data_IF_666856032178
#
_entry.id   IF_666856032178
#
_cell.length_a   1.000
_cell.length_b   1.000
_cell.length_c   1.000
_cell.angle_alpha   90.00
_cell.angle_beta   90.00
_cell.angle_gamma   90.00
#
_symmetry.space_group_name_H-M   'P 1'
#
loop_
_entity.id
_entity.type
_entity.pdbx_description
1 polymer ?
#
# COMPACT_ATOMS: atom_id res chain seq x y z
N UNK A 1 -10.36 -15.66 9.81
CA UNK A 1 -8.94 -15.50 10.29
C UNK A 1 -8.98 -13.56 10.55
N UNK A 2 -9.45 -12.78 10.88
CA UNK A 2 -10.07 -11.62 10.66
C UNK A 2 -9.08 -10.42 11.29
N UNK A 3 -7.55 -11.11 11.54
CA UNK A 3 -6.62 -10.20 12.17
C UNK A 3 -5.89 -8.63 11.37
N UNK A 4 -6.32 -8.88 9.76
CA UNK A 4 -5.67 -7.97 8.92
C UNK A 4 -6.89 -6.46 8.66
N UNK A 5 -7.63 -6.53 9.44
CA UNK A 5 -7.86 -4.83 9.28
C UNK A 5 -7.91 -4.17 10.77
N UNK A 6 -6.54 -3.88 11.48
CA UNK A 6 -6.86 -2.68 12.35
C UNK A 6 -6.22 -1.65 11.86
N UNK A 7 -6.69 -0.86 11.63
CA UNK A 7 -6.09 0.45 10.92
C UNK A 7 -5.21 0.94 12.32
N UNK A 8 -3.91 0.59 12.61
CA UNK A 8 -3.13 1.37 13.19
C UNK A 8 -2.76 2.94 12.85
N UNK A 9 -2.44 3.66 13.63
CA UNK A 9 -2.20 4.66 13.46
C UNK A 9 -0.76 4.80 13.84
N UNK A 10 -0.23 5.36 12.86
CA UNK A 10 1.38 5.57 12.96
C UNK A 10 1.20 6.96 13.45
N UNK A 11 1.46 8.23 14.45
CA UNK A 11 1.76 9.50 14.79
C UNK A 11 3.03 9.77 15.31
N UNK A 12 3.21 10.87 14.73
CA UNK A 12 4.31 11.86 15.28
C UNK A 12 4.44 12.17 16.62
N UNK A 13 5.44 12.12 16.97
CA UNK A 13 5.79 13.22 18.25
C UNK A 13 6.09 14.61 17.61
N UNK A 14 6.18 15.60 18.39
CA UNK A 14 6.95 17.14 18.38
C UNK A 14 8.53 16.71 17.60
N UNK A 15 9.32 15.90 18.00
CA UNK A 15 10.49 15.15 17.81
C UNK A 15 11.10 14.08 17.05
N UNK A 16 9.68 14.56 16.14
CA UNK A 16 9.78 13.31 14.64
C UNK A 16 9.82 11.17 15.29
N UNK A 17 9.54 11.59 16.48
CA UNK A 17 9.50 10.26 16.58
C UNK A 17 8.27 9.61 16.11
N UNK A 18 8.45 7.97 15.37
CA UNK A 18 7.31 7.49 14.94
C UNK A 18 6.66 6.41 16.06
N UNK A 19 5.01 6.31 16.45
CA UNK A 19 5.00 5.22 17.17
C UNK A 19 3.85 4.59 16.50
N UNK A 20 4.02 2.88 16.56
CA UNK A 20 2.45 2.18 16.00
C UNK A 20 1.49 2.28 17.11
N UNK A 21 0.59 2.56 17.07
CA UNK A 21 -0.57 2.45 18.69
C UNK A 21 -1.71 1.41 18.02
N UNK A 22 -1.47 0.53 18.55
CA UNK A 22 -2.68 -0.64 18.35
C UNK A 22 -4.15 0.26 18.86
N UNK A 23 -5.58 0.25 17.99
CA UNK A 23 -6.27 0.79 18.43
C UNK A 23 -7.30 0.86 19.60
N UNK A 24 -7.44 -0.35 19.88
CA UNK A 24 -8.34 -1.39 21.35
C UNK A 24 -7.47 -0.97 22.45
N UNK A 25 -6.32 -1.73 22.45
CA UNK A 25 -5.14 -1.47 23.33
C UNK A 25 -5.03 -0.84 23.96
N UNK A 26 -4.54 0.19 23.47
CA UNK A 26 -3.99 1.59 23.37
C UNK A 26 -2.43 1.44 23.43
N UNK A 27 -1.99 0.35 23.49
CA UNK A 27 -0.42 -0.39 23.18
C UNK A 27 0.48 0.59 22.27
N UNK A 28 1.42 1.27 22.76
CA UNK A 28 2.11 1.74 21.65
C UNK A 28 3.67 1.00 21.34
N UNK A 29 4.15 0.85 20.25
CA UNK A 29 5.36 0.13 20.00
C UNK A 29 5.81 1.62 19.53
N UNK A 30 7.12 2.06 20.22
CA UNK A 30 7.99 2.76 19.63
C UNK A 30 9.08 2.46 18.27
N UNK A 31 8.77 2.87 16.72
CA UNK A 31 9.52 2.86 15.73
C UNK A 31 11.11 3.39 16.03
N UNK A 32 11.37 3.28 15.05
CA UNK A 32 13.13 4.49 14.36
C UNK A 32 12.18 5.80 13.82
N UNK A 33 12.86 6.61 14.48
CA UNK A 33 12.65 7.79 14.24
C UNK A 33 12.24 8.65 12.38
N UNK A 34 11.69 9.36 12.06
CA UNK A 34 11.74 10.03 10.86
C UNK A 34 13.52 10.35 10.36
N UNK A 35 14.43 11.14 10.56
CA UNK A 35 15.31 11.19 10.29
C UNK A 35 16.23 9.83 10.07
N UNK A 36 15.73 8.63 10.46
CA UNK A 36 16.85 7.33 10.13
C UNK A 36 16.13 6.91 8.58
N UNK A 37 15.06 7.20 8.19
CA UNK A 37 14.75 7.15 6.83
C UNK A 37 15.82 7.91 5.11
N UNK A 38 16.34 6.68 4.52
CA UNK A 38 16.86 7.61 3.22
C UNK A 38 16.33 8.51 2.60
N UNK A 39 15.10 8.92 1.60
CA UNK A 39 14.73 9.68 1.49
C UNK A 39 14.15 10.46 2.51
N UNK A 40 14.55 11.93 2.69
CA UNK A 40 13.55 12.57 3.16
C UNK A 40 13.23 14.05 2.31
N UNK A 41 11.78 14.95 2.86
CA UNK A 41 11.93 15.89 2.07
C UNK A 41 12.59 16.94 1.71
N UNK A 42 12.66 17.45 0.49
CA UNK A 42 13.71 18.98 0.78
C UNK A 42 13.51 20.18 0.18
N UNK A 43 12.54 20.09 1.85
CA UNK A 43 11.43 21.25 1.81
C UNK A 43 11.61 22.25 3.53
N UNK A 44 11.72 23.15 3.13
CA UNK A 44 11.27 24.38 4.57
C UNK A 44 10.26 24.08 4.87
N UNK A 45 9.11 23.37 4.66
CA UNK A 45 8.21 22.97 5.78
C UNK A 45 8.29 22.70 7.19
N UNK A 46 7.10 23.44 7.74
CA UNK A 46 7.60 22.72 9.00
C UNK A 46 7.22 21.72 9.40
N UNK A 47 7.82 21.03 10.93
CA UNK A 47 7.98 19.72 10.73
C UNK A 47 6.56 18.76 10.96
N UNK A 48 5.74 19.72 11.35
CA UNK A 48 4.46 19.04 11.68
C UNK A 48 3.64 18.97 10.30
N UNK A 49 3.73 19.41 9.21
CA UNK A 49 3.01 19.40 7.90
C UNK A 49 3.92 18.28 7.23
N UNK A 50 5.35 18.13 7.56
CA UNK A 50 6.04 16.95 7.31
C UNK A 50 5.50 15.68 7.45
N UNK A 51 5.16 15.89 8.64
CA UNK A 51 4.94 14.50 9.26
C UNK A 51 3.74 13.43 8.98
N UNK A 52 2.81 14.43 8.78
CA UNK A 52 1.21 13.81 8.28
C UNK A 52 1.50 13.09 6.62
N UNK A 53 2.37 13.87 6.00
CA UNK A 53 2.86 13.98 4.50
C UNK A 53 3.55 12.68 4.54
N UNK A 54 4.33 12.13 4.97
CA UNK A 54 5.81 11.41 5.62
C UNK A 54 5.33 9.75 5.33
N UNK A 55 4.48 9.67 5.89
CA UNK A 55 4.28 8.19 5.83
C UNK A 55 2.48 7.90 5.33
N UNK A 56 3.12 7.23 4.18
CA UNK A 56 1.25 7.46 3.78
C UNK A 56 0.87 5.92 3.84
N UNK A 57 1.64 4.75 4.06
CA UNK A 57 0.90 3.34 4.21
C UNK A 57 1.83 2.68 5.06
N UNK A 58 1.44 1.36 5.86
CA UNK A 58 1.93 0.74 7.26
C UNK A 58 1.55 -0.56 7.17
N UNK A 59 1.69 -1.44 6.89
CA UNK A 59 1.62 -3.12 6.60
C UNK A 59 2.48 -3.85 7.36
N UNK A 60 1.71 -4.72 8.17
CA UNK A 60 2.72 -5.59 9.36
C UNK A 60 2.31 -7.44 8.75
N UNK A 61 3.24 -7.80 9.05
CA UNK A 61 3.35 -9.05 8.48
C UNK A 61 2.63 -9.95 9.34
N UNK A 62 2.63 -9.33 10.84
CA UNK A 62 1.71 -10.07 12.07
C UNK A 62 1.43 -9.30 12.71
N UNK A 63 0.80 -9.68 14.14
CA UNK A 63 0.56 -8.70 15.49
C UNK A 63 1.88 -8.61 15.68
N UNK A 64 2.14 -7.38 16.73
CA UNK A 64 3.84 -7.21 16.81
C UNK A 64 3.44 -7.83 18.43
N UNK A 65 2.32 -8.09 18.83
CA UNK A 65 2.13 -7.83 20.34
C UNK A 65 1.57 -9.29 20.52
N UNK A 66 2.13 -10.23 21.47
CA UNK A 66 1.51 -11.31 21.83
C UNK A 66 0.72 -11.33 23.09
N UNK A 67 -1.07 -11.27 23.10
CA UNK A 67 -1.58 -10.79 24.24
C UNK A 67 -1.75 -11.55 24.87
N UNK A 68 -0.84 -12.87 25.13
CA UNK A 68 -0.69 -14.10 26.20
C UNK A 68 0.48 -13.69 26.71
N UNK A 69 1.61 -13.14 26.33
CA UNK A 69 2.91 -12.91 26.98
C UNK A 69 2.83 -11.86 27.17
N UNK A 70 2.37 -10.57 26.76
CA UNK A 70 2.60 -8.92 26.72
C UNK A 70 3.87 -9.13 26.01
N UNK A 71 4.76 -9.91 25.41
CA UNK A 71 5.72 -9.55 24.68
C UNK A 71 5.91 -8.92 23.98
N UNK A 72 7.04 -7.99 22.95
CA UNK A 72 6.74 -7.54 21.74
C UNK A 72 7.44 -8.97 20.60
N UNK A 73 7.13 -9.53 19.38
CA UNK A 73 7.26 -10.08 18.60
C UNK A 73 8.35 -9.75 17.27
N UNK A 74 9.29 -9.98 17.91
CA UNK A 74 10.65 -9.46 17.44
C UNK A 74 10.67 -10.32 15.45
N UNK A 75 9.85 -10.90 15.21
CA UNK A 75 9.85 -11.60 13.97
C UNK A 75 9.13 -10.79 13.46
N UNK A 76 8.06 -10.18 13.69
CA UNK A 76 7.01 -8.97 13.10
C UNK A 76 7.75 -7.90 11.94
N UNK A 77 7.49 -8.10 10.83
CA UNK A 77 7.78 -6.81 10.09
C UNK A 77 7.00 -6.01 9.75
N UNK A 78 7.56 -4.63 9.69
CA UNK A 78 6.75 -3.32 9.02
C UNK A 78 7.40 -2.71 8.37
N UNK A 79 6.26 -2.87 7.26
CA UNK A 79 6.74 -2.43 6.35
C UNK A 79 6.10 -0.77 5.94
N UNK A 80 6.49 -0.16 5.04
CA UNK A 80 5.74 1.71 5.19
C UNK A 80 6.00 2.37 3.44
N UNK A 81 4.89 2.70 3.08
CA UNK A 81 5.10 3.59 1.98
C UNK A 81 5.52 5.18 2.45
N UNK A 82 6.62 5.88 2.34
CA UNK A 82 7.07 7.01 2.53
C UNK A 82 8.04 7.61 1.32
N UNK A 83 7.91 9.11 2.24
CA UNK A 83 8.31 10.22 1.39
C UNK A 83 7.69 10.64 0.04
N UNK A 84 8.13 11.98 -0.22
CA UNK A 84 7.56 12.32 -1.66
C UNK A 84 7.63 11.43 -2.66
N UNK A 85 8.54 10.55 -2.57
CA UNK A 85 8.87 10.17 -4.08
C UNK A 85 7.92 8.59 -3.53
N UNK A 86 7.02 8.22 -2.40
CA UNK A 86 6.42 7.30 -2.09
C UNK A 86 7.20 5.84 -2.35
N UNK A 87 8.20 5.65 -1.39
CA UNK A 87 9.30 4.83 -1.55
C UNK A 87 9.12 3.58 -0.41
N UNK A 88 9.51 2.37 -0.50
CA UNK A 88 9.21 1.15 0.08
C UNK A 88 10.34 1.47 1.12
N UNK A 89 10.40 0.88 2.60
CA UNK A 89 11.07 0.52 3.91
C UNK A 89 10.56 0.00 4.85
N UNK A 90 11.37 -1.08 5.48
CA UNK A 90 10.63 -1.78 6.22
C UNK A 90 11.81 -1.76 7.35
N UNK A 91 11.13 -2.11 8.63
CA UNK A 91 11.55 -2.09 10.29
C UNK A 91 11.38 -3.58 10.49
N UNK A 92 11.91 -3.61 12.17
CA UNK A 92 11.51 -4.83 13.08
C UNK A 92 11.35 -4.18 14.74
N UNK A 93 10.75 -4.63 15.38
CA UNK A 93 10.65 -4.08 16.84
C UNK A 93 12.14 -4.38 17.37
N UNK A 94 12.23 -3.29 18.30
CA UNK A 94 13.82 -3.10 18.20
C UNK A 94 14.69 -2.53 17.76
N UNK A 95 14.23 -2.54 16.10
CA UNK A 95 15.48 -1.60 15.59
C UNK A 95 15.89 -0.63 15.87
N UNK A 96 16.80 0.15 15.21
CA UNK A 96 17.38 1.70 15.37
C UNK A 96 17.27 2.25 14.41
N UNK A 97 16.78 2.13 13.02
CA UNK A 97 16.72 2.56 12.17
C UNK A 97 16.16 2.01 10.61
N UNK A 98 15.25 2.54 9.85
CA UNK A 98 14.71 1.92 8.39
C UNK A 98 15.43 1.61 7.80
N UNK A 99 15.21 0.14 6.92
CA UNK A 99 15.93 -0.26 6.07
C UNK A 99 15.09 -0.13 4.90
N UNK A 100 15.83 0.37 3.17
CA UNK A 100 15.47 0.39 2.25
C UNK A 100 15.22 -0.30 1.41
N UNK A 101 14.11 -0.57 0.54
CA UNK A 101 13.61 -2.12 -0.14
C UNK A 101 13.90 -1.39 -1.36
N UNK A 102 15.39 -1.72 -2.33
CA UNK A 102 15.93 -1.36 -3.59
C UNK A 102 14.73 -1.68 -4.54
N UNK A 103 14.88 -1.49 -5.49
CA UNK A 103 14.24 -0.95 -6.63
C UNK A 103 14.95 -1.23 -8.00
N UNK A 104 15.13 -2.23 -8.95
CA UNK A 104 15.70 -2.20 -10.24
C UNK A 104 15.82 -1.16 -10.67
N UNK A 105 14.16 -0.18 -10.64
CA UNK A 105 13.69 0.91 -11.44
C UNK A 105 13.35 1.79 -10.49
N UNK A 106 13.61 2.95 -10.61
CA UNK A 106 13.11 3.83 -9.66
C UNK A 106 11.55 4.28 -9.36
N UNK A 107 10.57 3.47 -9.08
CA UNK A 107 9.19 3.39 -8.99
C UNK A 107 8.79 3.94 -7.74
N UNK A 108 7.97 4.23 -7.84
CA UNK A 108 6.96 5.06 -6.53
C UNK A 108 5.80 4.21 -6.63
N UNK A 109 5.36 3.97 -5.04
CA UNK A 109 4.34 2.69 -4.86
C UNK A 109 3.35 3.46 -4.33
N UNK A 110 2.01 2.87 -5.01
CA UNK A 110 0.77 3.52 -4.77
C UNK A 110 -0.10 2.43 -3.20
N UNK A 111 0.21 1.35 -3.49
CA UNK A 111 -0.22 0.61 -2.17
C UNK A 111 0.87 -0.83 -1.54
N UNK A 112 0.45 -1.30 -0.75
CA UNK A 112 1.49 -2.41 -0.01
C UNK A 112 0.14 -3.37 0.85
N UNK A 113 0.28 -4.67 0.44
CA UNK A 113 -0.15 -5.70 1.24
C UNK A 113 0.52 -7.20 2.16
N UNK A 114 0.26 -7.25 3.01
CA UNK A 114 1.16 -8.64 3.48
C UNK A 114 0.17 -10.20 3.25
N UNK A 115 0.24 -10.45 2.40
CA UNK A 115 -0.66 -11.86 1.94
C UNK A 115 0.45 -13.26 1.49
N UNK A 116 -0.07 -13.98 2.23
CA UNK A 116 0.71 -15.70 2.49
C UNK A 116 1.81 -15.80 2.75
N UNK A 117 2.73 -14.89 3.92
CA UNK A 117 4.09 -14.78 4.02
C UNK A 117 4.78 -13.89 3.88
N UNK A 118 4.16 -13.08 2.27
CA UNK A 118 5.26 -11.97 1.39
C UNK A 118 4.82 -10.82 1.51
N UNK A 119 5.22 -10.06 1.57
CA UNK A 119 4.71 -8.59 1.34
C UNK A 119 4.73 -7.97 -0.23
N UNK A 120 3.41 -7.79 -0.92
CA UNK A 120 3.41 -7.39 -1.92
C UNK A 120 3.32 -6.25 -2.35
N UNK A 121 3.50 -4.97 -3.30
CA UNK A 121 3.70 -3.80 -3.68
C UNK A 121 3.28 -3.54 -4.98
N UNK A 122 2.17 -2.50 -5.18
CA UNK A 122 2.35 -2.00 -6.06
C UNK A 122 2.28 -0.44 -6.66
N UNK A 123 3.09 -0.66 -7.75
CA UNK A 123 3.64 0.50 -8.36
C UNK A 123 2.84 1.22 -8.95
N UNK A 124 2.84 2.56 -9.27
CA UNK A 124 1.94 3.45 -10.05
C UNK A 124 1.60 3.41 -11.43
N UNK A 125 2.45 2.55 -12.33
CA UNK A 125 2.15 1.67 -13.62
C UNK A 125 1.45 0.91 -13.42
N UNK A 126 0.84 0.42 -12.13
CA UNK A 126 0.64 -0.86 -12.03
C UNK A 126 1.03 -2.09 -12.14
N UNK A 127 2.59 -2.05 -11.80
CA UNK A 127 3.02 -3.65 -11.98
C UNK A 127 3.52 -3.94 -10.58
N UNK A 128 2.66 -5.37 -10.26
CA UNK A 128 3.15 -5.90 -9.31
C UNK A 128 4.68 -6.58 -8.79
N UNK A 129 5.48 -6.23 -7.74
CA UNK A 129 6.47 -6.78 -6.93
C UNK A 129 6.20 -7.02 -5.67
N UNK A 130 6.78 -8.04 -5.77
CA UNK A 130 6.66 -9.27 -4.26
C UNK A 130 8.43 -8.54 -3.63
N UNK A 131 8.39 -7.86 -2.24
CA UNK A 131 9.43 -7.13 -1.47
C UNK A 131 9.95 -8.79 -0.72
N UNK A 132 11.06 -8.41 -0.99
CA UNK A 132 12.42 -10.01 -0.57
C UNK A 132 13.09 -9.35 0.51
N UNK A 133 13.08 -9.61 1.82
CA UNK A 133 14.20 -9.24 2.99
C UNK A 133 14.28 -10.48 3.86
N UNK A 134 15.99 -10.74 2.89
CA UNK A 134 16.40 -11.80 3.70
C UNK A 134 17.64 -11.06 4.30
N UNK A 135 17.56 -11.51 5.75
CA UNK A 135 18.70 -11.19 6.90
C UNK A 135 20.54 -10.95 6.11
N UNK A 136 20.49 -12.12 5.23
CA UNK A 136 21.83 -12.27 4.49
C UNK A 136 21.64 -11.92 3.10
N UNK A 137 20.81 -11.24 2.58
CA UNK A 137 20.80 -10.01 1.27
C UNK A 137 20.20 -8.90 1.72
N UNK A 138 20.83 -7.98 0.41
CA UNK A 138 20.40 -6.93 0.09
C UNK A 138 18.51 -6.74 -0.04
N UNK A 139 18.10 -6.37 1.07
CA UNK A 139 16.50 -6.28 0.96
C UNK A 139 15.98 -5.49 -0.55
N UNK A 140 14.61 -5.75 -1.43
CA UNK A 140 14.94 -5.32 -3.07
C UNK A 140 13.43 -6.15 -2.93
N UNK A 141 12.69 -5.29 -4.22
CA UNK A 141 11.43 -5.35 -5.06
C UNK A 141 11.80 -5.87 -6.39
N UNK A 142 11.41 -6.64 -6.50
CA UNK A 142 11.27 -7.82 -8.24
C UNK A 142 9.34 -7.92 -8.38
N UNK A 143 9.51 -7.42 -9.45
CA UNK A 143 8.83 -7.39 -10.11
C UNK A 143 7.79 -8.89 -10.49
N UNK A 144 6.73 -9.23 -10.68
CA UNK A 144 6.34 -10.54 -10.65
C UNK A 144 5.06 -10.31 -11.51
N UNK A 145 4.41 -9.18 -12.04
CA UNK A 145 3.23 -9.10 -13.26
C UNK A 145 3.47 -7.89 -13.67
N UNK A 146 3.97 -7.62 -14.99
CA UNK A 146 3.38 -6.20 -15.98
C UNK A 146 2.38 -5.39 -15.42
N UNK A 147 2.48 -4.41 -15.88
CA UNK A 147 1.08 -4.05 -16.25
C UNK A 147 0.08 -4.13 -16.64
N UNK A 148 -1.48 -4.01 -17.06
CA UNK A 148 -2.22 -4.38 -17.91
C UNK A 148 -1.52 -4.06 -19.55
N UNK A 149 -1.35 -4.70 -20.45
CA UNK A 149 -1.33 -3.90 -22.04
C UNK A 149 -2.85 -3.38 -21.71
N UNK A 150 -2.69 -2.16 -22.59
CA UNK A 150 -3.97 -1.33 -23.29
C UNK A 150 -4.63 -0.34 -22.03
N UNK A 151 -3.77 -0.49 -20.95
CA UNK A 151 -4.22 0.74 -19.85
C UNK A 151 -2.69 1.20 -19.62
N UNK A 152 -2.07 0.65 -20.29
CA UNK A 152 -0.90 1.34 -20.21
C UNK A 152 -0.42 2.90 -21.18
N UNK A 153 -1.29 4.03 -20.42
CA UNK A 153 -0.88 5.53 -20.95
C UNK A 153 -1.40 6.23 -19.94
N UNK A 154 -0.61 6.28 -18.76
CA UNK A 154 -0.59 7.37 -17.63
C UNK A 154 -1.55 7.35 -17.02
N UNK A 155 -2.25 6.00 -16.22
CA UNK A 155 -3.47 6.00 -15.71
C UNK A 155 -3.43 7.63 -14.70
N UNK A 156 -4.48 8.58 -14.99
CA UNK A 156 -4.62 9.98 -14.71
C UNK A 156 -4.25 9.97 -13.22
N UNK A 157 -3.30 10.32 -13.06
CA UNK A 157 -3.32 11.23 -11.81
C UNK A 157 -4.12 11.12 -10.86
N UNK A 158 -5.52 10.89 -10.85
CA UNK A 158 -6.83 10.73 -10.91
C UNK A 158 -7.27 9.42 -10.26
N UNK A 159 -6.50 8.46 -10.69
CA UNK A 159 -6.55 6.68 -10.29
C UNK A 159 -6.28 6.13 -9.43
N UNK A 160 -6.50 5.87 -8.28
CA UNK A 160 -6.67 5.48 -6.72
C UNK A 160 -6.29 3.69 -7.22
N UNK A 161 -4.96 3.45 -6.55
CA UNK A 161 -5.10 1.61 -6.53
C UNK A 161 -4.81 1.40 -5.29
N UNK A 162 -5.66 -0.30 -5.62
CA UNK A 162 -5.47 -0.34 -3.90
C UNK A 162 -4.69 -1.90 -4.33
N UNK A 163 -4.29 -3.16 -3.40
CA UNK A 163 -4.25 -4.30 -3.46
C UNK A 163 -5.33 -4.76 -1.78
N UNK A 164 -6.05 -5.33 -2.19
CA UNK A 164 -7.03 -6.43 -1.48
C UNK A 164 -6.84 -7.69 -1.53
N UNK A 165 -7.00 -8.29 0.21
CA UNK A 165 -7.53 -9.56 -0.16
C UNK A 165 -8.39 -10.09 0.22
N UNK A 166 -9.50 -10.94 -0.77
CA UNK A 166 -10.68 -11.31 -0.93
C UNK A 166 -10.60 -12.63 -1.25
N UNK A 167 -11.43 -13.53 -0.54
CA UNK A 167 -11.85 -14.74 -0.26
C UNK A 167 -10.67 -15.99 -0.67
N UNK A 168 -9.44 -15.85 -0.04
CA UNK A 168 -8.15 -16.14 -0.61
C UNK A 168 -7.23 -16.16 -1.45
N UNK A 169 -7.86 -14.94 -2.39
CA UNK A 169 -7.18 -14.14 -3.23
C UNK A 169 -6.29 -12.48 -3.05
N UNK A 170 -5.85 -12.58 -4.06
CA UNK A 170 -5.11 -11.31 -3.77
C UNK A 170 -5.58 -10.30 -5.13
N UNK A 171 -6.62 -9.19 -5.06
CA UNK A 171 -6.84 -8.67 -6.18
C UNK A 171 -6.26 -7.52 -6.29
N UNK A 172 -6.33 -6.42 -7.37
CA UNK A 172 -5.73 -5.03 -7.36
C UNK A 172 -7.36 -4.64 -7.62
N UNK A 173 -7.33 -3.60 -6.79
CA UNK A 173 -8.96 -2.65 -7.18
C UNK A 173 -7.94 -0.85 -8.16
N UNK A 174 -8.88 -1.15 -8.44
CA UNK A 174 -8.72 0.32 -9.55
C UNK A 174 -9.87 1.45 -8.83
N UNK A 175 -9.64 2.67 -8.54
CA UNK A 175 -11.09 3.82 -8.56
C UNK A 175 -10.25 5.04 -8.89
N UNK A 176 -11.04 5.31 -10.28
CA UNK A 176 -11.06 7.09 -10.49
C UNK A 176 -11.51 7.85 -9.39
N UNK A 177 -10.68 9.26 -8.79
CA UNK A 177 -10.95 10.57 -8.20
C UNK A 177 -11.46 11.33 -8.93
N UNK A 178 -12.87 11.96 -8.62
CA UNK A 178 -13.62 13.01 -9.63
C UNK A 178 -14.60 12.39 -10.20
N UNK A 179 -15.47 11.17 -9.77
CA UNK A 179 -16.56 11.05 -9.97
C UNK A 179 -17.31 11.84 -9.62
N UNK A 180 -17.40 13.04 -8.77
CA UNK A 180 -18.41 14.13 -7.89
C UNK A 180 -18.15 15.08 -8.65
N UNK A 181 -17.41 15.10 -9.94
CA UNK A 181 -17.66 15.61 -10.92
C UNK A 181 -18.30 15.51 -12.19
N UNK A 182 -19.37 15.93 -12.34
CA UNK A 182 -20.37 15.76 -13.36
C UNK A 182 -20.22 16.57 -14.82
N UNK A 183 -18.97 17.60 -14.47
CA UNK A 183 -18.58 18.05 -15.79
C UNK A 183 -17.46 17.59 -16.36
N UNK A 184 -16.55 16.79 -16.14
CA UNK A 184 -15.26 15.91 -16.74
C UNK A 184 -15.93 14.55 -17.47
N UNK A 185 -17.22 14.10 -17.03
CA UNK A 185 -17.65 12.69 -18.07
C UNK A 185 -18.19 12.83 -18.96
N UNK A 186 -17.79 12.69 -20.19
CA UNK A 186 -18.46 12.75 -21.49
C UNK A 186 -19.60 11.41 -21.39
N UNK A 187 -20.62 10.91 -20.41
CA UNK A 187 -21.27 9.74 -20.67
C UNK A 187 -20.85 9.47 -22.07
N UNK A 188 -20.29 8.73 -22.76
CA UNK A 188 -20.52 7.42 -23.75
C UNK A 188 -21.74 6.77 -23.53
N UNK A 189 -22.78 6.45 -24.52
CA UNK A 189 -24.06 6.10 -24.74
C UNK A 189 -23.88 4.57 -24.64
N UNK A 190 -22.63 3.93 -24.80
CA UNK A 190 -22.67 2.49 -24.72
C UNK A 190 -21.22 1.67 -24.16
N UNK A 191 -21.34 2.61 -22.70
CA UNK A 191 -20.37 1.66 -21.66
C UNK A 191 -19.96 2.59 -20.57
N UNK A 192 -20.71 2.37 -19.57
CA UNK A 192 -20.84 3.30 -18.42
C UNK A 192 -20.07 2.56 -17.01
N UNK A 193 -19.49 2.21 -15.92
CA UNK A 193 -19.47 1.62 -14.86
C UNK A 193 -17.75 1.52 -14.80
N UNK A 194 -17.07 2.05 -15.78
CA UNK A 194 -15.39 1.70 -15.81
C UNK A 194 -14.73 2.94 -14.71
N UNK A 195 -15.25 3.24 -13.62
CA UNK A 195 -14.79 4.21 -12.67
C UNK A 195 -13.79 3.10 -11.26
N UNK A 196 -14.53 2.00 -11.31
CA UNK A 196 -13.77 0.82 -10.44
C UNK A 196 -12.96 -0.36 -11.43
N UNK A 197 -12.27 -0.91 -11.36
CA UNK A 197 -11.94 -2.01 -11.79
C UNK A 197 -11.32 -2.98 -10.55
N UNK A 198 -11.83 -4.38 -10.89
CA UNK A 198 -11.07 -5.44 -9.90
C UNK A 198 -10.51 -6.59 -10.77
N UNK A 199 -9.52 -6.83 -10.50
CA UNK A 199 -8.68 -7.00 -11.35
C UNK A 199 -7.66 -8.86 -10.25
N UNK A 200 -7.68 -9.84 -11.04
CA UNK A 200 -6.98 -11.27 -10.24
C UNK A 200 -5.08 -11.00 -10.08
N UNK A 201 -4.52 -11.20 -9.01
CA UNK A 201 -3.30 -11.37 -8.94
C UNK A 201 -2.76 -12.13 -9.10
N UNK A 202 -3.35 -13.65 -9.11
CA UNK A 202 -2.85 -14.84 -8.58
C UNK A 202 -1.74 -15.88 -9.22
N UNK A 203 -1.60 -15.65 -10.75
CA UNK A 203 -0.91 -16.27 -11.58
C UNK A 203 0.30 -15.12 -12.00
N UNK A 204 0.92 -14.57 -11.15
CA UNK A 204 1.64 -13.35 -11.35
C UNK A 204 1.43 -12.75 -13.00
N UNK A 205 0.15 -13.01 -12.84
CA UNK A 205 -0.28 -11.75 -14.24
C UNK A 205 -1.75 -11.51 -13.46
N UNK A 206 -2.19 -9.99 -13.94
CA UNK A 206 -2.88 -9.13 -13.72
C UNK A 206 -4.18 -9.51 -14.89
N UNK A 207 -5.37 -9.98 -14.62
CA UNK A 207 -6.28 -9.79 -15.42
C UNK A 207 -7.74 -9.80 -15.08
N UNK A 208 -8.29 -8.90 -15.74
CA UNK A 208 -9.92 -8.74 -15.26
C UNK A 208 -10.45 -10.23 -14.59
N UNK A 209 -11.34 -9.38 -13.18
CA UNK A 209 -11.61 -10.82 -12.44
C UNK A 209 -12.70 -11.06 -13.07
N UNK A 210 -13.56 -10.07 -13.45
CA UNK A 210 -15.02 -10.57 -13.97
C UNK A 210 -15.40 -10.81 -15.32
N UNK A 211 -15.77 -11.21 -15.92
CA UNK A 211 -15.76 -11.62 -17.44
C UNK A 211 -16.97 -10.55 -17.78
N UNK A 212 -17.51 -9.52 -17.79
CA UNK A 212 -18.62 -8.90 -17.90
C UNK A 212 -18.52 -7.29 -17.84
N UNK A 213 -18.82 -6.79 -19.36
CA UNK A 213 -19.11 -5.05 -19.54
C UNK A 213 -19.63 -4.89 -18.60
N UNK A 214 -20.00 -3.62 -17.33
CA UNK A 214 -20.99 -3.02 -16.77
C UNK A 214 -21.84 -2.29 -17.71
N UNK A 215 -23.12 -2.75 -17.41
CA UNK A 215 -24.73 -2.29 -18.10
C UNK A 215 -25.02 -0.89 -17.54
N UNK A 216 -24.63 -0.82 -16.28
CA UNK A 216 -25.25 0.92 -15.39
C UNK A 216 -24.16 1.88 -16.03
N UNK A 217 -24.75 2.66 -16.27
CA UNK A 217 -23.97 3.77 -16.30
C UNK A 217 -23.55 5.07 -15.43
N UNK A 218 -23.65 4.60 -14.37
CA UNK A 218 -23.17 5.46 -13.27
C UNK A 218 -22.82 4.45 -11.94
N UNK A 219 -23.03 3.12 -11.99
CA UNK A 219 -22.32 2.20 -10.72
C UNK A 219 -21.26 1.27 -11.87
N UNK A 220 -20.06 0.90 -10.85
CA UNK A 220 -19.60 -0.18 -11.12
C UNK A 220 -20.61 -1.26 -10.77
N UNK A 221 -20.32 -2.55 -11.60
CA UNK A 221 -21.26 -3.36 -11.17
C UNK A 221 -21.18 -3.98 -9.35
N UNK A 222 -22.23 -4.00 -9.17
CA UNK A 222 -22.45 -4.04 -7.29
C UNK A 222 -22.00 -5.42 -7.22
N UNK A 223 -20.57 -5.85 -7.14
CA UNK A 223 -19.82 -6.66 -6.37
C UNK A 223 -19.79 -7.00 -5.02
N UNK A 224 -20.86 -8.39 -5.00
CA UNK A 224 -20.94 -8.72 -3.70
C UNK A 224 -19.84 -9.43 -3.32
N UNK A 225 -18.87 -9.44 -1.93
CA UNK A 225 -17.94 -9.93 -1.52
C UNK A 225 -18.38 -10.51 -0.40
#
# INVERSE_FOLDING_TARGET
MLWNIFWMVAHYRTDLQINLLHPISKHLLCLPPQPTFSWQYDSDLEPKDICEMFLQRVVLSKSPWNPATQECDCDCVIMVIYGEYQQLAFTRPGYKSWTDIKSSRRRRYADIAFYKGKFYALDYDGALVVCRIDDNKMPRAKAIAPPLEGITMSFKWNVQKYIVESSGGLLLVTRYRGDDDLRVFNCTRNDGGSDMGVFSMEDAEIKSHYSGQSLSFFCAPLWYI
#
